data_IF_814190674869
#
_entry.id   IF_814190674869
#
_cell.length_a   1.000
_cell.length_b   1.000
_cell.length_c   1.000
_cell.angle_alpha   90.00
_cell.angle_beta   90.00
_cell.angle_gamma   90.00
#
_symmetry.space_group_name_H-M   'P 1'
#
loop_
_entity.id
_entity.type
_entity.pdbx_description
1 polymer ?
#
# COMPACT_ATOMS: atom_id res chain seq x y z
N UNK A 1 -23.11 5.16 7.54
CA UNK A 1 -22.34 6.55 8.29
C UNK A 1 -21.76 7.54 7.39
N UNK A 2 -21.35 8.24 7.73
CA UNK A 2 -20.76 9.60 7.25
C UNK A 2 -19.38 9.77 6.62
N UNK A 3 -19.45 9.44 5.25
CA UNK A 3 -17.94 10.23 4.96
C UNK A 3 -16.94 10.32 5.42
N UNK A 4 -16.18 9.73 5.96
CA UNK A 4 -14.93 10.71 6.66
C UNK A 4 -13.81 11.13 5.65
N UNK A 5 -13.75 12.50 5.91
CA UNK A 5 -12.40 12.90 5.03
C UNK A 5 -10.86 12.58 5.58
N UNK A 6 -10.44 12.24 4.66
CA UNK A 6 -9.25 11.25 4.82
C UNK A 6 -8.17 12.24 4.69
N UNK A 7 -8.27 13.49 3.73
CA UNK A 7 -7.17 14.25 3.33
C UNK A 7 -6.11 14.94 3.79
N UNK A 8 -5.94 15.20 5.53
CA UNK A 8 -5.28 15.38 6.14
C UNK A 8 -4.05 13.96 5.95
N UNK A 9 -4.58 13.17 6.28
CA UNK A 9 -3.67 11.45 6.18
C UNK A 9 -2.30 11.61 5.08
N UNK A 10 -1.49 11.43 5.46
CA UNK A 10 -0.08 11.24 4.78
C UNK A 10 0.57 10.17 4.83
N UNK A 11 0.18 9.01 5.81
CA UNK A 11 1.19 7.59 5.53
C UNK A 11 -0.01 6.97 5.96
N UNK A 12 0.52 5.64 5.64
CA UNK A 12 -0.05 4.09 5.93
C UNK A 12 0.75 3.02 7.07
N UNK A 13 0.16 3.24 8.69
CA UNK A 13 0.54 2.77 9.62
C UNK A 13 0.27 1.49 9.49
N UNK A 14 1.53 0.51 9.41
CA UNK A 14 0.99 -1.04 10.31
C UNK A 14 2.30 -1.58 10.97
N UNK A 15 2.04 -2.75 11.63
CA UNK A 15 2.98 -3.75 12.69
C UNK A 15 3.47 -4.78 11.61
N UNK A 16 4.60 -5.05 11.53
CA UNK A 16 4.21 -6.93 10.61
C UNK A 16 5.90 -7.07 10.67
N UNK A 17 6.03 -8.46 10.31
CA UNK A 17 7.27 -9.17 10.37
C UNK A 17 7.38 -9.55 8.78
N UNK A 18 8.45 -9.41 8.15
CA UNK A 18 8.44 -9.49 6.84
C UNK A 18 10.05 -10.38 6.47
N UNK A 19 10.31 -11.84 6.21
CA UNK A 19 11.00 -12.31 5.88
C UNK A 19 11.80 -12.28 4.38
N UNK A 20 10.97 -11.52 4.01
CA UNK A 20 11.12 -11.59 2.07
C UNK A 20 10.38 -10.46 2.14
N UNK A 21 10.60 -9.38 0.79
CA UNK A 21 10.51 -7.75 0.42
C UNK A 21 8.74 -7.73 -0.06
N UNK A 22 8.19 -7.16 0.20
CA UNK A 22 6.88 -6.84 0.69
C UNK A 22 6.51 -5.90 -0.41
N UNK A 23 5.48 -5.90 -1.25
CA UNK A 23 4.91 -5.10 -1.87
C UNK A 23 3.58 -4.58 -1.33
N UNK A 24 3.14 -3.76 -1.25
CA UNK A 24 2.64 -2.51 -0.82
C UNK A 24 1.67 -2.04 -1.51
N UNK A 25 0.27 -2.30 -2.39
CA UNK A 25 -0.54 -1.75 -3.81
C UNK A 25 -1.58 -1.08 -2.88
N UNK A 26 -1.81 0.35 -3.48
CA UNK A 26 -3.04 1.01 -3.28
C UNK A 26 -3.81 1.41 -3.95
N UNK A 27 -5.30 0.47 -3.37
CA UNK A 27 -6.35 0.62 -4.89
C UNK A 27 -7.08 1.94 -4.73
N UNK A 28 -7.45 2.51 -5.87
CA UNK A 28 -7.88 3.66 -5.74
C UNK A 28 -9.41 3.54 -5.95
N UNK A 29 -10.09 3.77 -5.20
CA UNK A 29 -11.87 4.06 -5.37
C UNK A 29 -12.38 4.60 -6.76
N UNK A 30 -11.91 5.48 -7.34
CA UNK A 30 -11.66 6.01 -8.51
C UNK A 30 -10.70 5.21 -9.98
N UNK A 31 -10.67 3.70 -9.29
CA UNK A 31 -9.63 3.10 -10.10
C UNK A 31 -11.12 2.85 -11.57
N UNK A 32 -9.94 3.27 -13.14
CA UNK A 32 -10.49 3.11 -14.13
C UNK A 32 -9.72 2.39 -14.90
N UNK A 33 -8.23 1.96 -14.99
CA UNK A 33 -7.29 1.70 -15.03
C UNK A 33 -6.89 0.72 -14.08
N UNK A 34 -6.84 -0.39 -14.11
CA UNK A 34 -6.15 -0.91 -13.02
C UNK A 34 -4.05 -0.90 -12.92
N UNK A 35 -3.83 -0.99 -14.75
CA UNK A 35 -2.50 -0.53 -14.37
C UNK A 35 -1.84 0.55 -13.50
N UNK A 36 -2.86 1.69 -13.21
CA UNK A 36 -2.42 2.98 -12.42
C UNK A 36 -2.47 2.98 -11.12
N UNK A 37 -2.17 1.70 -10.95
CA UNK A 37 -1.66 1.38 -9.30
C UNK A 37 -0.80 1.64 -8.59
N UNK A 38 -0.97 2.58 -7.14
CA UNK A 38 -0.12 2.90 -6.52
C UNK A 38 1.15 2.13 -5.96
N UNK A 39 2.28 1.67 -5.60
CA UNK A 39 3.32 0.53 -5.20
C UNK A 39 4.06 1.01 -4.30
N UNK A 40 4.52 0.64 -3.53
CA UNK A 40 5.89 0.52 -2.35
C UNK A 40 6.17 -0.53 -2.12
N UNK A 41 7.29 -0.83 -2.63
CA UNK A 41 8.22 -2.01 -1.88
C UNK A 41 9.05 -1.94 -0.49
N UNK A 42 8.52 -2.41 0.57
CA UNK A 42 9.31 -2.81 1.62
C UNK A 42 10.59 -3.51 1.82
N UNK A 43 11.43 -3.29 1.91
CA UNK A 43 12.51 -4.59 2.29
C UNK A 43 12.22 -5.74 3.23
N UNK A 44 12.77 -6.82 2.68
CA UNK A 44 12.64 -7.85 3.84
C UNK A 44 13.42 -7.36 5.12
N UNK A 45 13.04 -7.37 6.13
CA UNK A 45 13.69 -7.09 7.56
C UNK A 45 12.86 -8.71 8.43
N UNK A 46 13.63 -9.36 9.15
CA UNK A 46 13.56 -10.27 9.88
C UNK A 46 13.36 -10.24 11.90
N UNK A 47 12.43 -9.08 12.14
CA UNK A 47 11.52 -8.01 13.31
C UNK A 47 10.16 -8.02 12.96
N UNK A 48 9.66 -8.14 14.42
CA UNK A 48 8.59 -7.02 14.35
C UNK A 48 8.94 -5.87 14.49
N UNK A 49 8.10 -5.14 13.50
CA UNK A 49 8.17 -3.92 13.68
C UNK A 49 7.24 -2.57 12.96
N UNK A 50 6.63 -1.71 13.85
CA UNK A 50 5.92 -0.77 13.51
C UNK A 50 6.83 0.18 12.15
N UNK A 51 6.21 0.20 10.66
CA UNK A 51 6.40 1.06 9.54
C UNK A 51 4.86 2.10 9.28
N UNK A 52 5.69 3.05 8.91
CA UNK A 52 5.14 4.32 8.79
C UNK A 52 5.21 4.88 7.57
N UNK A 53 4.13 4.71 6.59
CA UNK A 53 4.86 4.73 5.06
C UNK A 53 3.65 5.61 4.94
N UNK A 54 4.84 7.09 4.36
CA UNK A 54 4.36 8.18 3.37
C UNK A 54 3.82 8.01 2.06
N UNK A 55 2.48 8.46 2.09
CA UNK A 55 1.92 8.37 0.82
C UNK A 55 3.25 8.61 -0.58
N UNK A 56 3.52 9.60 0.01
CA UNK A 56 4.55 10.37 -1.33
C UNK A 56 5.66 9.07 -1.95
N UNK A 57 5.58 7.93 -1.27
CA UNK A 57 6.45 7.00 -1.58
C UNK A 57 6.05 5.48 -2.56
N UNK A 58 4.59 6.04 -2.51
CA UNK A 58 3.92 5.18 -3.68
C UNK A 58 4.14 5.18 -4.89
N UNK A 59 4.36 5.03 -6.05
CA UNK A 59 4.81 5.28 -7.15
C UNK A 59 3.63 4.98 -8.15
N UNK A 60 2.80 5.09 -9.28
CA UNK A 60 2.24 4.49 -10.45
C UNK A 60 3.02 4.35 -11.67
N UNK A 61 3.06 3.68 -12.51
CA UNK A 61 3.30 3.43 -13.69
C UNK A 61 3.03 4.80 -14.60
N UNK A 62 1.81 4.71 -14.21
CA UNK A 62 0.73 5.62 -15.45
C UNK A 62 0.51 7.19 -14.86
N UNK A 63 0.35 7.32 -13.59
CA UNK A 63 0.66 8.91 -13.25
C UNK A 63 1.70 9.38 -12.02
N UNK A 64 1.81 10.71 -12.07
CA UNK A 64 2.65 11.95 -11.40
C UNK A 64 2.14 11.48 -10.54
N UNK A 65 1.01 12.14 -10.30
CA UNK A 65 0.01 12.67 -9.06
C UNK A 65 0.25 11.86 -8.06
N UNK A 66 0.35 12.72 -6.71
CA UNK A 66 0.40 11.74 -5.72
C UNK A 66 -1.05 11.11 -5.33
N UNK A 67 -0.89 10.02 -5.17
CA UNK A 67 -2.06 9.58 -4.15
C UNK A 67 -2.74 10.11 -3.30
N UNK A 68 -3.97 10.86 -3.09
CA UNK A 68 -4.74 10.88 -1.65
C UNK A 68 -5.37 9.89 -1.08
N UNK A 69 -5.02 10.05 0.01
CA UNK A 69 -5.92 8.86 1.18
C UNK A 69 -7.46 8.72 1.50
N UNK A 70 -8.13 9.83 0.90
CA UNK A 70 -9.35 9.74 0.24
C UNK A 70 -10.26 9.03 -0.56
N UNK A 71 -9.08 8.88 -1.79
CA UNK A 71 -9.02 8.03 -3.25
C UNK A 71 -8.81 6.62 -2.45
N UNK A 72 -8.40 6.16 -1.68
CA UNK A 72 -7.57 4.43 -1.43
C UNK A 72 -9.09 4.11 -1.00
N UNK A 73 -9.43 2.74 -1.85
CA UNK A 73 -10.14 2.00 -1.49
C UNK A 73 -9.77 0.78 -0.74
N UNK A 74 -8.89 -0.26 -0.96
CA UNK A 74 -8.28 -1.07 -0.55
C UNK A 74 -6.57 -0.75 -0.51
N UNK A 75 -5.80 -1.15 0.50
CA UNK A 75 -4.93 -1.88 0.83
C UNK A 75 -4.50 -3.30 0.62
N UNK A 76 -3.08 -3.82 -0.07
CA UNK A 76 -2.71 -5.12 -0.23
C UNK A 76 -1.56 -5.36 -0.29
N UNK A 77 -1.02 -5.96 0.66
CA UNK A 77 0.13 -6.55 0.61
C UNK A 77 0.36 -7.72 0.20
N UNK A 78 1.70 -7.69 -0.80
CA UNK A 78 1.53 -8.91 -1.83
C UNK A 78 3.22 -9.34 -1.27
N UNK A 79 3.48 -10.42 -1.03
CA UNK A 79 5.33 -11.26 -0.68
C UNK A 79 5.01 -12.91 -1.18
N UNK A 80 6.16 -13.19 -0.95
CA UNK A 80 6.67 -14.68 -0.84
C UNK A 80 6.25 -15.13 0.00
N UNK A 81 5.92 -16.67 0.42
CA UNK A 81 6.73 -17.52 1.70
C UNK A 81 6.35 -18.84 0.70
N UNK A 82 7.66 -19.85 0.96
CA UNK A 82 7.60 -20.91 0.54
C UNK A 82 7.64 -21.41 -0.51
N UNK A 83 7.90 -19.96 -1.72
CA UNK A 83 8.35 -20.35 -2.93
C UNK A 83 6.43 -20.09 -3.82
N UNK A 84 5.56 -19.38 -2.91
CA UNK A 84 4.19 -19.10 -3.16
C UNK A 84 4.13 -17.41 -2.99
N UNK A 85 3.14 -16.84 -4.06
CA UNK A 85 2.80 -15.39 -3.88
C UNK A 85 1.58 -16.12 -2.73
N UNK A 86 1.60 -14.76 -1.53
CA UNK A 86 0.57 -14.59 -0.88
C UNK A 86 0.39 -13.15 -1.13
N UNK A 87 -1.22 -12.59 -1.20
CA UNK A 87 -1.99 -11.61 -0.61
C UNK A 87 -3.07 -11.39 0.15
N UNK A 88 -2.56 -10.21 1.02
CA UNK A 88 -3.54 -10.09 1.86
C UNK A 88 -4.22 -8.87 1.75
N UNK A 89 -5.42 -8.56 1.84
CA UNK A 89 -6.31 -7.67 1.67
C UNK A 89 -6.40 -6.94 3.35
N UNK A 90 -6.82 -5.68 3.06
CA UNK A 90 -6.38 -4.87 5.08
C UNK A 90 -7.43 -4.04 4.44
#
# INVERSE_FOLDING_TARGET
GAEQDMRQYKSIAFTGKFNTPVTITLVKKSISNWTDHYTYTLPAKDSLKEYSINLSKFTSPLSKNPIQADDILQTVFTFETGGKQVNLDA
#
